data_IF_453276543711
#
_entry.id   IF_453276543711
#
_cell.length_a   1.000
_cell.length_b   1.000
_cell.length_c   1.000
_cell.angle_alpha   90.00
_cell.angle_beta   90.00
_cell.angle_gamma   90.00
#
_symmetry.space_group_name_H-M   'P 1'
#
loop_
_entity.id
_entity.type
_entity.pdbx_description
1 polymer ?
#
# COMPACT_ATOMS: atom_id res chain seq x y z
N UNK A 1 -13.35 -36.54 9.43
CA UNK A 1 -11.86 -35.26 10.36
C UNK A 1 -11.27 -35.65 11.24
N UNK A 2 -10.05 -35.35 11.25
CA UNK A 2 -8.43 -35.88 12.32
C UNK A 2 -8.56 -35.64 13.73
N UNK A 3 -9.15 -34.50 13.92
CA UNK A 3 -9.45 -33.29 14.72
C UNK A 3 -10.78 -32.73 15.07
N UNK A 4 -10.91 -31.87 15.79
CA UNK A 4 -12.06 -31.04 15.89
C UNK A 4 -11.48 -29.57 15.21
N UNK A 5 -12.33 -28.74 14.99
CA UNK A 5 -11.86 -27.50 14.45
C UNK A 5 -11.80 -27.42 12.53
N UNK A 6 -12.22 -25.97 12.04
CA UNK A 6 -12.12 -25.86 10.70
C UNK A 6 -11.20 -26.64 9.90
N UNK A 7 -11.73 -27.32 8.35
CA UNK A 7 -10.83 -28.04 7.98
C UNK A 7 -10.97 -27.74 6.68
N UNK A 8 -9.47 -27.18 6.20
CA UNK A 8 -9.57 -26.36 4.78
C UNK A 8 -8.75 -27.54 4.00
N UNK A 9 -8.81 -27.06 2.31
CA UNK A 9 -8.33 -27.96 1.38
C UNK A 9 -7.63 -26.46 0.16
N UNK A 10 -6.04 -27.52 -0.12
CA UNK A 10 -5.27 -26.73 -0.69
C UNK A 10 -4.97 -28.06 -2.29
N UNK A 11 -5.08 -27.55 -3.57
CA UNK A 11 -4.56 -28.67 -4.67
C UNK A 11 -3.46 -27.74 -5.37
N UNK A 12 -2.18 -28.14 -4.78
CA UNK A 12 -1.24 -27.33 -5.79
C UNK A 12 -1.50 -28.40 -6.99
N UNK A 13 -1.30 -27.11 -7.97
CA UNK A 13 -1.37 -27.74 -9.79
C UNK A 13 -0.26 -26.49 -10.62
N UNK A 14 0.53 -26.86 -11.66
CA UNK A 14 0.78 -26.52 -12.23
C UNK A 14 -0.25 -26.09 -13.64
N UNK A 15 -1.29 -26.69 -13.78
CA UNK A 15 -2.08 -26.25 -14.62
C UNK A 15 -3.50 -26.54 -14.68
N UNK A 16 -4.05 -24.91 -14.31
CA UNK A 16 -5.26 -24.67 -13.52
C UNK A 16 -6.12 -24.83 -14.29
N UNK A 17 -7.20 -25.38 -14.12
CA UNK A 17 -8.43 -25.77 -14.91
C UNK A 17 -9.52 -25.32 -14.08
N UNK A 18 -10.60 -24.68 -14.82
CA UNK A 18 -11.48 -24.50 -13.86
C UNK A 18 -12.49 -25.66 -13.54
N UNK A 19 -12.90 -25.73 -12.14
CA UNK A 19 -13.18 -27.09 -11.45
C UNK A 19 -14.58 -26.67 -10.38
N UNK A 20 -15.47 -27.27 -10.47
CA UNK A 20 -16.65 -26.99 -9.58
C UNK A 20 -16.58 -27.84 -8.42
N UNK A 21 -16.12 -26.96 -7.18
CA UNK A 21 -16.32 -27.65 -5.72
C UNK A 21 -17.32 -27.86 -4.78
N UNK A 22 -17.90 -28.78 -4.39
CA UNK A 22 -18.60 -29.50 -3.97
C UNK A 22 -18.46 -29.93 -2.65
N UNK A 23 -19.09 -29.34 -1.42
CA UNK A 23 -18.47 -30.25 -0.13
C UNK A 23 -20.09 -30.52 0.59
N UNK A 24 -19.78 -31.74 0.72
CA UNK A 24 -21.55 -32.86 1.04
C UNK A 24 -22.78 -32.54 0.23
N UNK A 25 -22.29 -32.54 -1.42
CA UNK A 25 -23.19 -32.34 -2.39
C UNK A 25 -23.47 -30.99 -2.26
N UNK A 26 -23.13 -30.13 -1.56
CA UNK A 26 -23.59 -28.58 -1.49
C UNK A 26 -22.36 -27.31 -2.62
N UNK A 27 -22.91 -26.93 -3.50
CA UNK A 27 -22.03 -26.25 -4.30
C UNK A 27 -21.18 -25.49 -3.51
N UNK A 28 -20.13 -25.15 -3.49
CA UNK A 28 -19.01 -23.85 -3.13
C UNK A 28 -18.60 -23.05 -3.73
N UNK A 29 -18.71 -22.95 -4.91
CA UNK A 29 -18.02 -22.06 -5.90
C UNK A 29 -17.26 -22.98 -6.86
N UNK A 30 -16.46 -22.15 -8.25
CA UNK A 30 -15.27 -22.94 -8.46
C UNK A 30 -14.07 -22.51 -8.16
N UNK A 31 -13.56 -23.66 -8.82
CA UNK A 31 -11.78 -23.62 -7.59
C UNK A 31 -10.82 -23.37 -9.31
N UNK A 32 -10.03 -22.81 -9.53
CA UNK A 32 -8.93 -22.48 -10.34
C UNK A 32 -10.02 -21.56 -11.42
N UNK A 33 -10.60 -20.56 -10.74
CA UNK A 33 -11.30 -19.85 -11.62
C UNK A 33 -10.53 -18.37 -11.37
N UNK A 34 -10.39 -17.46 -12.15
CA UNK A 34 -9.24 -15.87 -11.90
C UNK A 34 -8.69 -16.34 -11.08
N UNK A 35 -7.39 -17.46 -11.51
CA UNK A 35 -6.07 -17.35 -10.22
C UNK A 35 -6.82 -17.92 -9.13
N UNK A 36 -7.73 -18.46 -8.37
CA UNK A 36 -8.58 -18.40 -7.20
C UNK A 36 -8.49 -20.21 -7.41
N UNK A 37 -6.59 -20.30 -6.83
CA UNK A 37 -5.84 -21.57 -6.60
C UNK A 37 -5.62 -21.68 -4.94
N UNK A 38 -6.23 -20.75 -4.31
CA UNK A 38 -6.26 -20.56 -3.03
C UNK A 38 -6.65 -21.57 -2.08
N UNK A 39 -6.15 -21.28 -0.63
CA UNK A 39 -6.57 -22.44 0.18
C UNK A 39 -7.73 -22.17 0.48
N UNK A 40 -9.03 -23.37 0.40
CA UNK A 40 -10.44 -23.30 0.53
C UNK A 40 -10.93 -23.49 1.78
N UNK A 41 -11.68 -22.92 2.30
CA UNK A 41 -12.45 -23.42 4.06
C UNK A 41 -13.86 -24.91 3.20
N UNK A 42 -13.33 -25.49 4.28
CA UNK A 42 -14.86 -26.61 4.01
C UNK A 42 -15.56 -26.82 4.80
N UNK A 43 -15.15 -26.46 5.89
CA UNK A 43 -16.85 -26.45 6.87
C UNK A 43 -16.00 -27.00 8.26
N UNK A 44 -16.51 -26.78 9.81
CA UNK A 44 -16.26 -27.40 10.45
C UNK A 44 -16.56 -28.78 11.25
N UNK A 45 -15.68 -29.50 11.65
CA UNK A 45 -16.04 -30.88 12.01
C UNK A 45 -15.66 -31.32 13.11
N UNK A 46 -16.46 -32.09 13.49
CA UNK A 46 -15.56 -32.71 15.11
C UNK A 46 -14.73 -34.13 14.37
N UNK A 47 -13.92 -34.32 15.59
CA UNK A 47 -12.95 -35.81 15.03
C UNK A 47 -14.05 -36.98 15.08
N UNK A 48 -13.30 -37.63 14.15
CA UNK A 48 -14.57 -38.48 13.49
C UNK A 48 -15.10 -38.65 12.40
N UNK A 49 -15.57 -37.19 12.41
CA UNK A 49 -17.03 -36.80 11.11
C UNK A 49 -16.09 -37.21 9.82
N UNK A 50 -17.02 -37.71 8.74
CA UNK A 50 -16.65 -37.40 7.43
C UNK A 50 -17.45 -36.74 6.47
N UNK A 51 -16.72 -35.99 6.18
CA UNK A 51 -17.23 -34.79 4.81
C UNK A 51 -16.52 -35.69 3.42
N UNK A 52 -17.58 -35.08 2.56
CA UNK A 52 -17.43 -35.40 1.25
C UNK A 52 -17.11 -34.64 0.36
N UNK A 53 -15.42 -34.68 -0.73
CA UNK A 53 -14.83 -33.06 -1.52
C UNK A 53 -15.60 -33.83 -2.84
N UNK A 54 -16.24 -32.86 -3.31
CA UNK A 54 -16.41 -33.60 -5.12
C UNK A 54 -15.86 -32.62 -5.77
N UNK A 55 -14.85 -32.35 -6.62
CA UNK A 55 -14.67 -31.79 -7.89
C UNK A 55 -15.31 -32.21 -8.83
N UNK A 56 -16.54 -31.66 -9.41
CA UNK A 56 -16.85 -31.87 -10.74
C UNK A 56 -16.12 -30.86 -12.05
N UNK A 57 -15.08 -31.64 -12.67
CA UNK A 57 -14.34 -31.42 -13.77
C UNK A 57 -15.09 -30.79 -15.15
N UNK A 58 -14.39 -29.53 -15.97
CA UNK A 58 -15.45 -28.93 -16.34
C UNK A 58 -14.56 -29.34 -18.12
N UNK A 59 -13.26 -29.75 -18.16
CA UNK A 59 -12.55 -30.03 -19.26
C UNK A 59 -12.30 -31.48 -18.85
N UNK A 60 -11.73 -32.21 -20.02
CA UNK A 60 -11.57 -33.26 -20.07
C UNK A 60 -10.81 -34.17 -19.30
N UNK A 61 -9.44 -33.31 -19.28
CA UNK A 61 -8.31 -33.56 -18.46
C UNK A 61 -7.85 -32.33 -17.21
N UNK A 62 -7.86 -32.58 -15.94
CA UNK A 62 -7.18 -31.87 -14.86
C UNK A 62 -6.63 -32.86 -14.33
N UNK A 63 -4.81 -32.15 -14.07
CA UNK A 63 -3.94 -32.34 -13.65
C UNK A 63 -3.99 -32.56 -11.80
N UNK A 64 -3.56 -33.27 -10.83
CA UNK A 64 -3.34 -32.51 -9.30
C UNK A 64 -2.16 -33.52 -9.05
N UNK A 65 -1.37 -33.33 -8.38
CA UNK A 65 -0.26 -33.92 -7.77
C UNK A 65 -0.46 -34.15 -6.35
N UNK A 66 -1.45 -33.40 -5.60
CA UNK A 66 -1.96 -33.97 -4.56
C UNK A 66 -3.03 -33.35 -3.81
N UNK A 67 -3.51 -33.81 -2.83
CA UNK A 67 -5.03 -33.09 -2.27
C UNK A 67 -4.32 -32.75 -0.74
N UNK A 68 -4.18 -31.55 -0.11
CA UNK A 68 -3.70 -31.35 1.22
C UNK A 68 -4.86 -31.16 1.78
N UNK A 69 -4.97 -31.57 3.43
CA UNK A 69 -6.00 -31.06 3.62
C UNK A 69 -5.37 -30.37 5.59
N UNK A 70 -6.22 -29.67 5.62
CA UNK A 70 -5.69 -28.85 7.25
C UNK A 70 -6.45 -28.43 8.07
N UNK A 71 -6.16 -28.69 9.10
CA UNK A 71 -7.04 -27.99 10.14
C UNK A 71 -6.34 -26.93 11.29
N UNK A 72 -7.24 -26.16 11.80
CA UNK A 72 -6.54 -25.21 12.62
C UNK A 72 -6.61 -25.89 13.79
N UNK A 73 -5.38 -26.04 14.61
CA UNK A 73 -5.77 -26.57 15.98
C UNK A 73 -6.42 -25.23 16.71
N UNK A 74 -7.36 -24.92 17.67
CA UNK A 74 -8.24 -24.18 17.85
C UNK A 74 -7.05 -23.84 19.43
N UNK A 75 -6.80 -24.74 20.22
CA UNK A 75 -6.35 -24.69 21.74
C UNK A 75 -4.47 -24.10 21.67
N UNK A 76 -4.04 -24.39 19.82
CA UNK A 76 -3.34 -23.51 19.73
C UNK A 76 -3.32 -22.28 19.83
N UNK A 77 -3.95 -21.80 18.84
CA UNK A 77 -5.10 -20.83 18.60
C UNK A 77 -5.47 -19.59 19.05
N UNK A 78 -5.72 -20.41 20.80
CA UNK A 78 -5.74 -19.75 21.84
C UNK A 78 -5.34 -19.48 22.70
N UNK A 79 -3.94 -19.96 23.06
CA UNK A 79 -2.41 -19.86 23.33
C UNK A 79 -2.14 -19.22 22.63
N UNK A 80 -1.79 -18.93 21.65
CA UNK A 80 -1.23 -17.69 20.61
C UNK A 80 -2.11 -16.52 21.32
N UNK A 81 -3.64 -16.11 20.94
CA UNK A 81 -3.95 -15.43 21.29
C UNK A 81 -3.84 -14.42 22.65
N UNK A 82 -3.82 -15.63 23.58
CA UNK A 82 -3.66 -15.33 25.46
C UNK A 82 -2.10 -14.93 25.62
N UNK A 83 -1.14 -15.76 24.66
CA UNK A 83 0.01 -15.07 24.83
C UNK A 83 0.51 -13.70 24.13
N UNK A 84 -0.33 -13.32 22.98
CA UNK A 84 -0.34 -11.72 21.75
C UNK A 84 -0.77 -11.11 23.05
N UNK A 85 -2.37 -11.36 23.63
CA UNK A 85 -3.11 -10.13 24.25
C UNK A 85 -1.97 -9.94 25.70
N UNK A 86 -1.50 -10.75 26.32
CA UNK A 86 -0.28 -10.75 27.55
C UNK A 86 0.45 -9.56 27.04
N UNK A 87 1.40 -9.94 26.03
CA UNK A 87 2.36 -8.86 25.56
C UNK A 87 2.03 -7.94 24.89
N UNK A 88 0.91 -7.39 24.42
CA UNK A 88 -0.15 -6.31 23.65
C UNK A 88 -0.46 -5.50 25.22
N UNK A 89 -0.70 -6.11 25.78
CA UNK A 89 -1.16 -4.91 27.90
C UNK A 89 -0.99 -4.39 27.57
N UNK A 90 0.16 -3.52 28.09
CA UNK A 90 1.14 -2.55 27.80
C UNK A 90 1.41 -2.17 26.85
N UNK A 91 0.87 -2.17 25.78
CA UNK A 91 1.33 -1.25 24.49
C UNK A 91 -0.45 -0.49 24.20
N UNK A 92 0.30 1.15 23.99
CA UNK A 92 -1.44 1.83 23.33
C UNK A 92 -0.25 2.66 22.42
N UNK A 93 -1.43 2.89 21.23
CA UNK A 93 -1.46 3.21 20.06
C UNK A 93 -2.18 4.60 19.50
N UNK A 94 -0.88 5.82 19.88
CA UNK A 94 -1.56 7.45 19.52
C UNK A 94 -1.30 7.85 18.09
N UNK A 95 -1.85 8.29 17.34
CA UNK A 95 -1.74 8.46 16.00
C UNK A 95 -1.48 9.97 16.25
N UNK A 96 -0.38 10.68 15.75
CA UNK A 96 -0.13 11.77 16.13
C UNK A 96 -0.20 13.22 14.77
N UNK A 97 -0.16 12.38 13.79
CA UNK A 97 -0.37 12.75 12.26
C UNK A 97 -0.53 11.85 11.02
N UNK A 98 -0.48 12.92 9.73
CA UNK A 98 -1.08 12.13 8.59
C UNK A 98 0.27 10.62 8.34
N UNK A 99 1.59 11.14 8.61
CA UNK A 99 2.63 10.13 8.25
C UNK A 99 3.52 10.06 9.24
N UNK A 100 2.51 10.58 11.03
CA UNK A 100 3.56 9.50 12.22
C UNK A 100 2.93 9.18 13.17
N UNK A 101 3.58 7.53 13.22
CA UNK A 101 2.36 6.54 14.02
C UNK A 101 3.63 7.19 15.54
N UNK A 102 3.16 7.20 16.67
CA UNK A 102 3.49 7.11 18.15
C UNK A 102 2.84 5.58 19.08
N UNK A 103 3.50 5.07 19.62
CA UNK A 103 3.12 4.12 20.28
C UNK A 103 4.34 4.15 21.73
N UNK A 104 3.40 3.86 22.46
CA UNK A 104 4.04 3.63 24.46
C UNK A 104 3.80 1.79 24.24
N UNK A 105 5.42 1.71 24.58
CA UNK A 105 5.11 -0.16 24.92
C UNK A 105 5.90 -0.25 25.94
N UNK A 106 5.08 -1.24 26.99
CA UNK A 106 5.70 -1.89 27.78
C UNK A 106 6.37 -3.17 27.80
N UNK A 107 7.46 -3.32 27.58
CA UNK A 107 8.09 -4.47 26.68
C UNK A 107 9.01 -5.17 28.45
N UNK A 108 7.66 -6.45 28.73
CA UNK A 108 8.14 -7.26 29.88
C UNK A 108 9.50 -8.27 29.89
N UNK A 109 10.48 -7.91 28.06
CA UNK A 109 11.80 -8.82 28.08
C UNK A 109 12.18 -8.32 26.69
N UNK A 110 13.45 -8.10 26.36
CA UNK A 110 13.80 -8.16 25.01
C UNK A 110 13.26 -8.76 24.15
N UNK A 111 12.13 -8.03 23.24
CA UNK A 111 11.52 -8.63 21.98
C UNK A 111 11.80 -7.55 20.99
N UNK A 112 10.75 -7.88 19.85
CA UNK A 112 10.40 -7.19 18.52
C UNK A 112 9.21 -6.72 18.46
N UNK A 113 8.94 -5.77 18.34
CA UNK A 113 7.32 -4.94 17.94
C UNK A 113 7.52 -5.41 16.13
N UNK A 114 6.31 -6.15 16.26
CA UNK A 114 5.37 -6.68 15.27
C UNK A 114 4.77 -5.41 14.12
N UNK A 115 4.35 -4.98 13.29
CA UNK A 115 3.85 -4.33 12.76
C UNK A 115 3.28 -5.16 11.52
N UNK A 116 2.02 -4.55 10.70
CA UNK A 116 1.47 -4.59 9.87
C UNK A 116 1.72 -3.43 8.94
N UNK A 117 2.34 -2.50 8.90
CA UNK A 117 3.12 -1.45 8.10
C UNK A 117 4.31 -2.34 7.38
N UNK A 118 4.03 -2.32 5.75
CA UNK A 118 4.88 -2.82 4.97
C UNK A 118 5.98 -2.20 4.90
N UNK A 119 7.52 -2.98 4.60
CA UNK A 119 8.43 -2.80 4.85
C UNK A 119 9.05 -1.63 3.22
N UNK A 120 8.61 -0.74 3.13
CA UNK A 120 8.54 0.27 2.21
C UNK A 120 10.41 1.42 2.53
N UNK A 121 10.92 1.80 1.63
CA UNK A 121 11.70 2.78 1.67
C UNK A 121 11.18 4.20 2.40
N UNK A 122 11.70 5.20 3.04
CA UNK A 122 11.11 6.14 3.62
C UNK A 122 10.37 6.37 5.25
N UNK A 123 10.02 4.84 5.81
CA UNK A 123 10.30 4.72 6.88
C UNK A 123 11.58 4.91 7.86
N UNK A 124 11.49 5.80 9.04
CA UNK A 124 12.13 6.05 9.81
C UNK A 124 11.24 5.50 11.26
N UNK A 125 12.79 5.27 12.15
CA UNK A 125 12.19 4.67 13.64
C UNK A 125 12.76 5.51 14.52
N UNK A 126 12.51 5.79 15.49
CA UNK A 126 12.62 6.46 16.70
C UNK A 126 12.24 5.70 18.30
N UNK A 127 13.11 5.44 18.78
CA UNK A 127 13.15 4.85 20.20
C UNK A 127 13.49 5.58 21.50
N UNK A 128 12.39 6.30 22.06
CA UNK A 128 12.82 7.15 23.13
C UNK A 128 13.57 8.12 22.46
N UNK A 129 13.41 9.31 21.19
CA UNK A 129 13.71 10.18 20.84
C UNK A 129 15.18 9.51 20.24
N UNK A 130 15.98 8.65 19.95
CA UNK A 130 16.76 8.26 19.34
C UNK A 130 16.44 7.17 17.97
N UNK A 131 17.30 7.68 16.68
CA UNK A 131 17.02 6.48 15.81
C UNK A 131 17.69 5.41 15.90
N UNK A 132 16.24 4.46 15.33
CA UNK A 132 16.93 2.91 15.47
C UNK A 132 17.38 2.60 14.01
N UNK A 133 17.50 1.72 14.04
CA UNK A 133 17.48 0.85 12.88
C UNK A 133 16.46 -0.24 13.30
N UNK A 134 15.72 -0.50 11.88
CA UNK A 134 14.62 -1.87 11.96
C UNK A 134 14.53 -2.63 11.07
N UNK A 135 14.19 -3.59 11.48
CA UNK A 135 14.14 -4.74 10.53
C UNK A 135 13.05 -5.28 9.71
N UNK A 136 12.84 -6.21 8.94
CA UNK A 136 11.75 -6.78 8.05
C UNK A 136 11.55 -8.35 8.93
N UNK A 137 9.95 -8.55 8.78
CA UNK A 137 9.45 -10.04 8.73
C UNK A 137 8.45 -10.38 8.16
N UNK A 138 8.06 -11.78 8.14
CA UNK A 138 7.16 -12.12 7.00
C UNK A 138 7.38 -11.90 6.09
N UNK A 139 8.72 -12.46 5.16
CA UNK A 139 9.62 -12.76 3.92
C UNK A 139 9.90 -11.24 3.35
N UNK A 140 10.27 -10.22 4.26
CA UNK A 140 11.14 -8.75 4.14
C UNK A 140 9.97 -7.92 3.37
N UNK A 141 8.42 -8.48 4.10
CA UNK A 141 7.27 -7.58 3.61
C UNK A 141 7.04 -6.51 5.03
N UNK A 142 7.15 -6.30 6.30
CA UNK A 142 6.79 -5.80 6.91
C UNK A 142 7.99 -5.87 7.86
N UNK A 143 7.58 -4.58 8.75
CA UNK A 143 8.57 -3.53 9.68
C UNK A 143 8.33 -4.26 11.17
N UNK A 144 9.49 -4.07 11.64
CA UNK A 144 9.78 -5.64 12.60
C UNK A 144 10.74 -4.61 13.63
N UNK A 145 10.49 -4.11 14.79
CA UNK A 145 11.45 -2.67 15.02
C UNK A 145 12.09 -3.93 16.65
N UNK A 146 12.87 -3.78 16.92
CA UNK A 146 13.20 -4.58 18.08
C UNK A 146 13.66 -3.47 19.27
N UNK A 147 12.99 -3.84 20.47
CA UNK A 147 12.85 -3.66 21.89
C UNK A 147 13.40 -4.14 23.01
N UNK A 148 14.04 -3.37 23.73
CA UNK A 148 14.55 -3.76 24.92
C UNK A 148 13.60 -3.80 25.75
N UNK A 149 13.30 -4.72 26.94
CA UNK A 149 12.68 -4.81 28.43
C UNK A 149 12.57 -3.17 28.62
N UNK A 150 11.42 -2.91 29.39
CA UNK A 150 11.43 -1.87 29.84
C UNK A 150 10.00 -0.99 28.65
N UNK A 151 9.62 0.61 29.97
CA UNK A 151 8.98 1.22 28.82
C UNK A 151 9.47 2.39 27.92
N UNK A 152 9.21 2.28 26.45
CA UNK A 152 9.66 2.90 25.46
C UNK A 152 8.31 3.68 24.94
N UNK A 153 8.84 4.95 24.20
CA UNK A 153 8.03 5.66 23.31
C UNK A 153 8.75 5.16 21.82
N UNK A 154 7.77 4.58 21.44
CA UNK A 154 8.09 4.33 19.76
C UNK A 154 7.54 5.10 18.36
N UNK A 155 8.54 5.79 17.57
CA UNK A 155 7.81 6.73 16.97
C UNK A 155 7.95 6.04 15.48
N UNK A 156 6.91 6.06 14.47
CA UNK A 156 7.37 5.78 12.68
C UNK A 156 6.99 7.21 12.37
N UNK A 157 7.69 7.27 11.24
CA UNK A 157 7.79 8.17 10.65
C UNK A 157 7.88 8.04 9.25
N UNK A 158 6.75 8.68 8.23
CA UNK A 158 6.73 7.91 6.77
C UNK A 158 7.10 9.38 6.48
N UNK A 159 8.17 8.90 5.23
CA UNK A 159 8.47 10.33 3.83
C UNK A 159 8.88 9.95 2.99
N UNK A 160 7.97 9.63 1.73
CA UNK A 160 7.75 9.35 0.66
C UNK A 160 9.36 9.53 -0.10
N UNK A 161 10.22 8.20 -0.69
CA UNK A 161 10.86 8.45 -1.59
C UNK A 161 10.80 9.64 -3.20
N UNK A 162 11.31 10.22 -2.79
CA UNK A 162 11.55 11.13 -4.36
C UNK A 162 10.72 12.42 -4.10
N UNK A 163 10.10 12.65 -3.04
CA UNK A 163 8.77 13.53 -2.36
C UNK A 163 9.65 14.59 -2.63
N UNK A 164 11.24 15.24 -2.05
CA UNK A 164 11.97 15.85 -1.79
C UNK A 164 12.58 16.67 -3.19
N UNK A 165 12.65 15.48 -4.45
CA UNK A 165 12.67 15.72 -5.64
C UNK A 165 11.62 16.38 -6.51
N UNK A 166 10.98 15.78 -6.61
CA UNK A 166 9.46 16.31 -6.42
C UNK A 166 9.02 17.73 -6.20
N UNK A 167 8.95 18.23 -4.98
CA UNK A 167 9.35 19.39 -5.06
C UNK A 167 10.27 20.46 -5.48
N UNK A 168 10.99 19.98 -5.45
CA UNK A 168 12.51 20.88 -6.16
C UNK A 168 12.07 21.08 -7.76
N UNK A 169 11.81 20.04 -8.10
CA UNK A 169 11.43 19.68 -9.91
C UNK A 169 10.29 20.79 -10.05
N UNK A 170 9.13 20.72 -8.83
CA UNK A 170 7.96 21.56 -9.65
C UNK A 170 8.69 23.05 -9.21
N UNK A 171 9.42 23.16 -8.19
CA UNK A 171 9.34 24.82 -7.87
C UNK A 171 10.25 25.20 -9.04
N UNK A 172 11.38 23.91 -9.60
CA UNK A 172 12.20 25.05 -11.18
C UNK A 172 10.73 25.20 -12.14
N UNK A 173 9.98 24.40 -12.22
CA UNK A 173 8.88 24.73 -13.25
C UNK A 173 8.25 25.79 -12.74
N UNK A 174 7.65 26.42 -11.58
CA UNK A 174 7.02 27.60 -11.11
C UNK A 174 7.91 28.80 -11.65
N UNK A 175 9.00 28.52 -11.05
CA UNK A 175 9.93 29.76 -11.59
C UNK A 175 10.20 30.08 -13.36
N UNK A 176 10.25 28.59 -13.66
CA UNK A 176 10.51 28.80 -15.22
C UNK A 176 8.89 29.73 -16.08
N UNK A 177 7.83 29.12 -15.82
CA UNK A 177 6.69 29.66 -16.13
C UNK A 177 6.61 31.49 -15.63
N UNK A 178 6.34 31.56 -14.57
CA UNK A 178 6.93 33.09 -13.72
C UNK A 178 7.40 34.00 -15.03
N UNK A 179 9.09 33.21 -14.84
CA UNK A 179 9.87 33.72 -15.84
C UNK A 179 9.22 34.53 -17.45
N UNK A 180 8.66 33.18 -17.62
CA UNK A 180 8.35 33.29 -19.18
C UNK A 180 7.11 34.17 -19.09
N UNK A 181 5.96 34.40 -18.41
CA UNK A 181 5.11 35.23 -18.18
C UNK A 181 5.38 36.56 -17.94
N UNK A 182 6.73 36.88 -17.23
CA UNK A 182 7.12 38.11 -17.13
C UNK A 182 7.40 38.88 -18.47
N UNK A 183 7.98 37.90 -19.03
CA UNK A 183 8.68 38.04 -20.38
C UNK A 183 7.58 38.34 -21.56
N UNK A 184 6.48 37.64 -21.72
CA UNK A 184 5.41 37.80 -22.61
C UNK A 184 5.16 38.75 -21.94
N UNK A 185 4.94 39.37 -21.35
CA UNK A 185 4.30 40.63 -20.42
C UNK A 185 4.82 42.05 -20.90
N UNK A 186 6.55 41.46 -21.20
CA UNK A 186 7.20 42.85 -21.53
C UNK A 186 7.23 43.11 -22.89
N UNK A 187 6.92 41.95 -23.92
CA UNK A 187 7.41 41.88 -24.77
C UNK A 187 6.32 42.76 -25.25
N UNK A 188 5.06 42.25 -24.82
CA UNK A 188 3.44 42.88 -25.00
C UNK A 188 3.42 44.63 -24.75
N UNK A 189 4.23 44.86 -23.71
CA UNK A 189 4.18 46.24 -24.00
C UNK A 189 4.99 47.06 -24.48
N UNK A 190 6.64 46.63 -24.63
CA UNK A 190 7.23 47.22 -26.31
C UNK A 190 6.45 46.72 -27.58
N UNK A 191 5.63 45.94 -27.81
CA UNK A 191 5.02 46.19 -29.28
C UNK A 191 4.05 47.10 -29.08
N UNK A 192 2.79 47.52 -27.75
CA UNK A 192 2.13 48.51 -27.95
C UNK A 192 2.70 49.93 -27.86
N UNK A 193 4.34 50.01 -27.11
CA UNK A 193 4.90 51.29 -27.54
C UNK A 193 5.39 51.50 -28.98
N UNK A 194 5.99 50.78 -29.66
CA UNK A 194 6.27 50.67 -31.06
C UNK A 194 5.04 50.96 -31.98
N UNK A 195 3.65 50.57 -31.15
CA UNK A 195 2.60 50.76 -32.36
C UNK A 195 2.10 51.96 -32.20
N UNK A 196 1.97 52.36 -30.96
CA UNK A 196 2.10 54.09 -30.88
C UNK A 196 3.07 54.90 -31.23
N UNK A 197 4.30 54.67 -31.29
CA UNK A 197 4.90 55.55 -32.07
C UNK A 197 4.79 55.59 -33.54
N UNK A 198 4.41 54.66 -34.26
CA UNK A 198 3.78 54.23 -35.63
C UNK A 198 2.52 55.15 -35.61
N UNK A 199 1.94 55.05 -35.30
CA UNK A 199 0.52 55.76 -35.09
C UNK A 199 1.09 57.88 -35.14
N UNK A 200 2.00 58.27 -34.32
CA UNK A 200 2.21 59.46 -33.92
C UNK A 200 3.27 59.95 -35.60
N UNK A 201 3.74 58.70 -35.87
CA UNK A 201 4.48 59.14 -36.89
C UNK A 201 3.79 59.41 -38.33
N UNK A 202 2.52 58.36 -38.19
CA UNK A 202 1.83 58.60 -39.34
C UNK A 202 0.77 59.84 -39.36
N UNK A 203 0.37 60.33 -38.34
CA UNK A 203 -0.37 61.10 -38.00
C UNK A 203 -0.08 62.77 -38.68
N UNK A 204 1.43 63.00 -39.05
CA UNK A 204 1.92 64.35 -39.53
C UNK A 204 2.60 64.47 -40.66
N UNK A 205 2.00 63.87 -41.66
CA UNK A 205 2.09 64.31 -43.24
C UNK A 205 0.50 65.09 -43.36
N UNK A 206 0.28 66.33 -42.93
CA UNK A 206 -0.78 67.02 -43.65
C UNK A 206 0.05 67.49 -45.00
N UNK A 207 -0.71 67.35 -45.78
CA UNK A 207 -0.55 67.51 -47.29
C UNK A 207 -1.14 68.77 -47.59
N UNK A 208 -0.55 69.51 -47.89
CA UNK A 208 -0.74 71.02 -48.32
C UNK A 208 -1.67 71.23 -49.28
N UNK A 209 -3.04 71.58 -49.58
CA UNK A 209 -3.43 72.10 -50.05
C UNK A 209 -3.34 73.07 -51.02
N UNK A 210 -3.00 72.64 -52.07
CA UNK A 210 -2.64 73.54 -53.11
C UNK A 210 -4.17 73.81 -53.79
N UNK A 211 -3.88 75.38 -53.26
CA UNK A 211 -5.11 76.38 -54.20
C UNK A 211 -4.79 76.70 -56.09
N UNK A 212 -5.84 76.14 -56.29
CA UNK A 212 -5.20 76.76 -57.66
C UNK A 212 -6.49 77.79 -58.18
N UNK A 213 -6.19 78.78 -58.50
CA UNK A 213 -7.59 79.72 -58.79
C UNK A 213 -8.00 78.87 -60.69
#
# INVERSE_FOLDING_TARGET
ASADGPVYMFLPTKYERETQLYVNDIYRGNYFLYENHGIEYLGTYHKGDSFRVKLKLLDDAVYYTNAWFYYIDSASMERFHSAMDELNSGTTLARTGGCTLELTVDAPRDCALFTTIPAEEGWTVQIDGEYVNWDTCLDESLICVPVSEGKHTIVLNFYPAGLSSGLILTGIGMMILAGMVIVCSMLRCRDKELLAEREDVSGTEDFPENGAE
#
